data_IF_095808072335
#
_entry.id   IF_095808072335
#
_cell.length_a   1.000
_cell.length_b   1.000
_cell.length_c   1.000
_cell.angle_alpha   90.00
_cell.angle_beta   90.00
_cell.angle_gamma   90.00
#
_symmetry.space_group_name_H-M   'P 1'
#
loop_
_entity.id
_entity.type
_entity.pdbx_description
1 polymer ?
#
# COMPACT_ATOMS: atom_id res chain seq x y z
N UNK A 1 24.98 0.33 -0.21
CA UNK A 1 24.07 -0.94 0.00
C UNK A 1 23.28 -1.52 1.39
N UNK A 2 24.33 -1.16 2.25
CA UNK A 2 23.90 -2.07 3.48
C UNK A 2 22.51 -1.47 3.97
N UNK A 3 22.48 -0.40 3.60
CA UNK A 3 21.10 0.11 4.47
C UNK A 3 19.74 -0.90 3.60
N UNK A 4 20.00 -0.25 2.04
CA UNK A 4 19.14 -1.07 1.30
C UNK A 4 18.43 -2.61 1.72
N UNK A 5 19.70 -3.22 1.94
CA UNK A 5 19.56 -4.79 2.28
C UNK A 5 18.95 -4.79 3.93
N UNK A 6 19.49 -4.13 4.51
CA UNK A 6 18.67 -4.19 6.18
C UNK A 6 17.47 -3.70 5.43
N UNK A 7 16.67 -2.76 5.22
CA UNK A 7 15.75 -2.05 4.56
C UNK A 7 15.29 -3.47 4.59
N UNK A 8 15.41 -3.89 3.42
CA UNK A 8 14.79 -4.61 2.73
C UNK A 8 14.36 -6.48 3.50
N UNK A 9 15.40 -6.80 4.31
CA UNK A 9 15.33 -8.00 5.22
C UNK A 9 14.15 -7.75 6.14
N UNK A 10 14.22 -6.45 6.55
CA UNK A 10 13.16 -5.98 8.00
C UNK A 10 11.65 -6.31 7.22
N UNK A 11 11.62 -5.47 6.30
CA UNK A 11 10.51 -5.55 5.41
C UNK A 11 9.67 -6.57 5.21
N UNK A 12 10.89 -7.78 4.42
CA UNK A 12 10.28 -8.92 4.24
C UNK A 12 9.79 -9.49 5.34
N UNK A 13 10.75 -9.55 6.25
CA UNK A 13 9.72 -10.23 8.04
C UNK A 13 8.92 -9.27 7.79
N UNK A 14 8.59 -8.10 8.09
CA UNK A 14 7.18 -7.73 8.98
C UNK A 14 6.10 -7.64 7.86
N UNK A 15 6.22 -8.27 6.55
CA UNK A 15 5.31 -8.54 5.77
C UNK A 15 5.08 -10.02 5.97
N UNK A 16 6.03 -10.70 5.57
CA UNK A 16 5.84 -12.29 5.95
C UNK A 16 4.64 -12.98 7.14
N UNK A 17 5.68 -11.92 8.49
CA UNK A 17 4.98 -12.67 9.40
C UNK A 17 3.63 -11.63 10.04
N UNK A 18 3.64 -10.34 9.59
CA UNK A 18 2.53 -9.27 9.37
C UNK A 18 1.48 -10.13 8.74
N UNK A 19 1.28 -10.19 7.52
CA UNK A 19 0.29 -10.57 6.42
C UNK A 19 -0.36 -11.78 6.73
N UNK A 20 0.19 -13.09 7.91
CA UNK A 20 -1.15 -14.00 8.32
C UNK A 20 -1.65 -13.46 9.39
N UNK A 21 -1.30 -12.55 10.35
CA UNK A 21 -1.87 -11.82 11.52
C UNK A 21 -2.68 -10.82 11.43
N UNK A 22 -2.38 -9.82 10.63
CA UNK A 22 -3.49 -9.13 9.25
C UNK A 22 -4.66 -9.91 8.83
N UNK A 23 -4.68 -11.23 8.35
CA UNK A 23 -5.18 -11.99 7.93
C UNK A 23 -6.46 -12.51 8.74
N UNK A 24 -5.76 -12.99 10.08
CA UNK A 24 -6.89 -13.24 10.98
C UNK A 24 -7.33 -12.24 11.56
N UNK A 25 -6.84 -11.19 11.80
CA UNK A 25 -7.93 -9.94 12.18
C UNK A 25 -8.98 -9.46 11.09
N UNK A 26 -8.97 -9.32 10.02
CA UNK A 26 -9.52 -9.10 8.86
C UNK A 26 -10.81 -9.80 9.18
N UNK A 27 -10.58 -11.25 9.05
CA UNK A 27 -11.75 -12.57 9.64
C UNK A 27 -12.16 -12.16 11.02
N UNK A 28 -11.56 -11.76 11.53
CA UNK A 28 -11.88 -11.68 13.01
C UNK A 28 -13.30 -10.60 13.06
N UNK A 29 -12.80 -9.29 12.01
CA UNK A 29 -13.82 -8.26 12.06
C UNK A 29 -14.76 -8.23 10.99
N UNK A 30 -15.20 -9.52 10.32
CA UNK A 30 -15.53 -9.70 9.21
C UNK A 30 -15.86 -8.78 8.22
N UNK A 31 -14.40 -8.52 7.62
CA UNK A 31 -14.53 -7.90 7.06
C UNK A 31 -13.85 -8.62 5.38
N UNK A 32 -14.56 -9.71 5.42
CA UNK A 32 -14.85 -10.68 3.88
C UNK A 32 -15.27 -9.80 3.03
N UNK A 33 -15.47 -9.83 1.81
CA UNK A 33 -15.81 -9.18 0.83
C UNK A 33 -17.51 -9.85 0.90
N UNK A 34 -18.09 -8.17 1.05
CA UNK A 34 -19.80 -8.86 0.88
C UNK A 34 -20.28 -9.63 -0.52
N UNK A 35 -20.97 -10.71 -0.80
CA UNK A 35 -21.05 -11.18 -1.99
C UNK A 35 -22.63 -11.07 -2.16
N UNK A 36 -21.82 -10.63 -3.76
CA UNK A 36 -23.24 -9.85 -5.12
C UNK A 36 -23.78 -11.53 -5.17
N UNK A 37 -25.70 -11.34 -4.73
CA UNK A 37 -26.27 -12.39 -4.90
C UNK A 37 -26.41 -13.32 -6.39
N UNK A 38 -26.20 -12.32 -7.27
CA UNK A 38 -26.28 -12.58 -8.66
C UNK A 38 -25.70 -13.50 -9.26
N UNK A 39 -24.74 -14.64 -8.99
CA UNK A 39 -23.94 -15.76 -9.60
C UNK A 39 -24.40 -17.03 -9.58
N UNK A 40 -23.92 -18.15 -10.45
CA UNK A 40 -23.95 -19.18 -10.62
C UNK A 40 -23.71 -20.05 -9.34
N UNK A 41 -23.91 -21.40 -8.55
CA UNK A 41 -23.24 -21.77 -7.76
C UNK A 41 -21.87 -22.20 -8.02
N UNK A 42 -20.96 -22.21 -8.77
CA UNK A 42 -20.28 -23.07 -9.58
C UNK A 42 -18.54 -21.46 -8.64
N UNK A 43 -19.28 -20.30 -8.05
CA UNK A 43 -18.27 -19.44 -7.70
C UNK A 43 -17.85 -19.39 -5.90
N UNK A 44 -18.59 -20.31 -5.45
CA UNK A 44 -18.52 -20.65 -4.12
C UNK A 44 -16.98 -20.57 -3.45
N UNK A 45 -15.99 -20.70 -3.77
CA UNK A 45 -14.52 -21.81 -3.34
C UNK A 45 -13.79 -20.50 -3.55
N UNK A 46 -13.96 -18.96 -3.95
CA UNK A 46 -13.12 -17.62 -3.51
C UNK A 46 -13.62 -17.17 -2.38
N UNK A 47 -13.73 -18.34 -1.38
CA UNK A 47 -14.75 -17.13 -0.49
C UNK A 47 -13.24 -17.05 0.91
N UNK A 48 -13.24 -15.88 1.39
CA UNK A 48 -12.90 -15.22 2.35
C UNK A 48 -11.51 -15.04 2.17
N UNK A 49 -10.79 -14.73 1.23
CA UNK A 49 -9.95 -13.78 1.16
C UNK A 49 -9.38 -12.59 1.80
N UNK A 50 -9.20 -11.81 2.50
CA UNK A 50 -9.44 -10.43 2.78
C UNK A 50 -8.64 -9.73 2.01
N UNK A 51 -9.53 -8.57 1.64
CA UNK A 51 -8.87 -7.53 0.89
C UNK A 51 -8.34 -6.67 1.26
N UNK A 52 -7.00 -6.09 1.15
CA UNK A 52 -6.07 -4.83 1.72
C UNK A 52 -5.39 -5.49 2.03
N UNK A 53 -4.50 -6.46 1.96
CA UNK A 53 -2.98 -6.75 2.04
C UNK A 53 -1.82 -5.66 1.65
N UNK A 54 -2.31 -4.90 0.19
CA UNK A 54 -1.38 -3.87 0.68
C UNK A 54 -0.93 -2.87 1.57
N UNK A 55 -1.76 -2.71 2.80
CA UNK A 55 -1.55 -2.37 3.50
C UNK A 55 -0.45 -2.39 4.24
N UNK A 56 -0.53 -4.02 4.49
CA UNK A 56 0.58 -4.80 5.43
C UNK A 56 1.83 -4.14 4.56
N UNK A 57 2.14 -4.71 3.30
CA UNK A 57 3.03 -4.77 2.67
C UNK A 57 3.57 -3.49 2.78
N UNK A 58 3.13 -2.12 2.18
CA UNK A 58 3.30 -0.86 2.61
C UNK A 58 3.81 -0.20 4.15
N UNK A 59 2.94 -0.97 5.28
CA UNK A 59 3.54 -0.49 6.34
C UNK A 59 4.94 -1.07 6.67
N UNK A 60 4.87 -2.45 5.69
CA UNK A 60 6.31 -3.04 6.30
C UNK A 60 7.01 -3.02 5.76
N UNK A 61 6.84 -2.30 4.42
CA UNK A 61 7.98 -1.13 3.82
C UNK A 61 8.66 0.04 4.44
N UNK A 62 7.32 0.36 4.91
CA UNK A 62 7.55 2.16 5.17
C UNK A 62 9.00 2.06 6.90
N UNK A 63 7.97 1.06 7.94
CA UNK A 63 8.94 0.60 8.84
C UNK A 63 10.29 -0.47 8.87
N UNK A 64 10.29 -0.94 7.53
CA UNK A 64 11.75 -1.55 7.57
C UNK A 64 12.59 -0.69 6.81
N UNK A 65 12.21 0.50 6.07
CA UNK A 65 13.00 1.57 5.45
C UNK A 65 13.45 2.29 6.91
N UNK A 66 12.06 3.06 7.41
CA UNK A 66 12.97 4.12 8.73
C UNK A 66 13.65 3.17 9.72
N UNK A 67 13.59 1.73 9.90
CA UNK A 67 14.70 1.30 10.94
C UNK A 67 16.12 1.00 10.39
N UNK A 68 15.95 0.51 8.79
CA UNK A 68 17.06 0.25 7.90
C UNK A 68 18.33 1.43 8.11
N UNK A 69 17.46 2.91 7.96
CA UNK A 69 18.11 4.12 8.24
C UNK A 69 18.54 4.53 9.58
N UNK A 70 17.92 3.94 10.45
CA UNK A 70 18.34 3.98 11.61
C UNK A 70 19.42 3.04 12.36
N UNK A 71 19.20 1.63 11.82
CA UNK A 71 20.46 0.80 11.97
C UNK A 71 21.97 1.35 11.30
N UNK A 72 21.55 2.22 9.87
CA UNK A 72 22.95 2.19 9.38
C UNK A 72 23.39 4.06 9.97
N UNK A 73 22.86 4.65 10.34
CA UNK A 73 22.77 6.12 10.54
C UNK A 73 22.83 6.22 9.20
N UNK A 74 22.06 6.03 8.20
CA UNK A 74 22.33 6.84 7.14
C UNK A 74 21.35 7.74 6.87
N UNK A 75 21.61 8.79 5.88
CA UNK A 75 20.38 9.79 5.69
C UNK A 75 19.42 9.47 4.99
N UNK A 76 18.31 10.10 4.47
CA UNK A 76 17.50 9.84 3.69
C UNK A 76 17.51 10.54 2.84
N UNK A 77 17.74 10.28 1.22
CA UNK A 77 17.86 11.40 0.33
C UNK A 77 16.56 11.50 -0.60
N UNK A 78 16.43 12.46 -1.22
CA UNK A 78 15.02 13.07 -1.48
C UNK A 78 14.42 12.33 -2.44
N UNK A 79 15.14 11.57 -2.97
CA UNK A 79 14.95 10.70 -4.22
C UNK A 79 13.99 9.13 -3.37
N UNK A 80 14.52 8.77 -2.29
CA UNK A 80 14.10 7.56 -1.44
C UNK A 80 12.62 8.18 -0.73
N UNK A 81 12.49 9.28 -0.25
CA UNK A 81 11.61 9.94 0.02
C UNK A 81 10.37 10.16 -1.09
N UNK A 82 10.72 10.83 -1.85
CA UNK A 82 9.84 10.94 -3.64
C UNK A 82 9.32 9.58 -3.69
N UNK A 83 9.90 8.57 -3.97
CA UNK A 83 9.53 7.19 -3.98
C UNK A 83 8.58 6.52 -3.14
N UNK A 84 8.84 6.70 -1.56
CA UNK A 84 7.51 6.77 -0.48
C UNK A 84 6.30 6.96 -0.55
N UNK A 85 6.65 8.56 -0.71
CA UNK A 85 5.47 9.16 -1.45
C UNK A 85 4.66 8.49 -2.21
N UNK A 86 5.04 8.42 -3.29
CA UNK A 86 4.34 8.16 -4.32
C UNK A 86 4.00 6.81 -4.01
N UNK A 87 4.22 5.99 -3.72
CA UNK A 87 4.07 4.42 -3.21
C UNK A 87 2.72 4.39 -2.56
N UNK A 88 3.24 5.34 -1.16
CA UNK A 88 1.93 5.70 -0.22
C UNK A 88 0.62 6.42 -0.62
N UNK A 89 0.85 7.49 -1.55
CA UNK A 89 0.08 8.42 -1.92
C UNK A 89 -0.98 7.48 -3.01
N UNK A 90 -0.53 6.08 -3.61
CA UNK A 90 -1.23 5.34 -4.71
C UNK A 90 -1.33 4.34 -3.64
N UNK A 91 -0.62 3.78 -2.90
CA UNK A 91 -1.60 2.88 -1.55
C UNK A 91 -2.74 4.00 -0.52
N UNK A 92 -2.79 4.68 -0.66
CA UNK A 92 -3.66 5.36 0.18
C UNK A 92 -4.94 5.42 -0.60
N UNK A 93 -5.40 5.88 -2.35
CA UNK A 93 -6.44 6.06 -3.13
C UNK A 93 -6.66 4.37 -2.87
N UNK A 94 -5.85 3.67 -3.22
CA UNK A 94 -6.07 2.13 -3.07
C UNK A 94 -6.61 1.84 -2.06
N UNK A 95 -6.36 1.74 -0.69
CA UNK A 95 -6.98 1.49 0.74
C UNK A 95 -8.28 2.30 0.51
N UNK A 96 -8.60 3.55 -0.11
CA UNK A 96 -9.86 4.12 -0.08
C UNK A 96 -10.69 3.56 -0.69
N UNK A 97 -10.08 2.45 -1.72
CA UNK A 97 -11.33 2.14 -2.68
C UNK A 97 -11.26 0.91 -2.29
N UNK A 98 -10.60 0.10 -1.46
CA UNK A 98 -11.38 -1.16 -0.99
C UNK A 98 -11.71 -0.94 0.34
N UNK A 99 -11.60 0.30 0.74
CA UNK A 99 -12.52 0.33 2.68
C UNK A 99 -13.74 1.23 2.20
N UNK A 100 -14.13 1.65 1.08
CA UNK A 100 -15.68 1.90 0.84
C UNK A 100 -15.89 0.61 0.38
N UNK A 101 -15.55 -0.12 -0.87
CA UNK A 101 -16.34 -1.54 -0.76
C UNK A 101 -16.46 -1.91 0.37
N UNK A 102 -16.08 -2.70 1.30
CA UNK A 102 -16.15 -3.29 2.56
C UNK A 102 -17.02 -2.39 3.75
N UNK A 103 -16.86 -1.32 3.67
CA UNK A 103 -18.10 -0.52 4.63
C UNK A 103 -19.33 -0.35 3.94
N UNK A 104 -19.48 -0.40 2.20
CA UNK A 104 -20.82 -0.14 1.73
C UNK A 104 -21.03 -1.47 1.41
N UNK A 105 -20.43 -2.83 1.69
CA UNK A 105 -21.32 -3.76 1.72
C UNK A 105 -21.46 -4.21 0.00
N UNK A 106 -20.92 -3.47 -0.58
CA UNK A 106 -21.31 -3.59 -2.07
C UNK A 106 -20.19 -3.34 -3.10
N UNK A 107 -20.00 -4.25 -4.10
CA UNK A 107 -18.78 -4.03 -4.69
C UNK A 107 -18.11 -3.26 -5.97
N UNK A 108 -18.67 -2.06 -5.80
CA UNK A 108 -18.48 -0.56 -6.23
C UNK A 108 -17.90 -0.15 -4.90
N UNK A 109 -16.48 0.19 -5.93
CA UNK A 109 -15.41 1.10 -4.85
C UNK A 109 -15.40 2.60 -4.70
N UNK A 110 -14.74 2.94 -5.19
CA UNK A 110 -14.59 4.89 -5.25
C UNK A 110 -15.07 4.98 -6.67
N UNK A 111 -15.92 6.13 -7.32
CA UNK A 111 -16.49 6.07 -8.59
C UNK A 111 -14.70 6.22 -9.32
N UNK A 112 -15.05 6.02 -10.43
CA UNK A 112 -14.01 5.94 -11.30
C UNK A 112 -13.33 7.33 -11.52
N UNK A 113 -14.02 8.40 -11.60
CA UNK A 113 -13.23 9.83 -11.82
C UNK A 113 -13.24 10.28 -10.20
N UNK A 114 -13.31 9.43 -9.31
CA UNK A 114 -12.72 9.90 -7.43
C UNK A 114 -11.27 9.44 -8.00
N UNK A 115 -11.30 7.73 -8.33
CA UNK A 115 -9.77 7.39 -8.06
C UNK A 115 -9.06 7.83 -9.27
N UNK A 116 -9.42 8.51 -10.53
CA UNK A 116 -8.52 8.78 -11.38
C UNK A 116 -8.13 10.40 -10.75
N UNK A 117 -8.65 11.04 -9.92
CA UNK A 117 -8.83 12.56 -9.15
C UNK A 117 -7.63 12.00 -8.50
N UNK A 118 -7.49 11.11 -7.77
CA UNK A 118 -6.89 10.82 -6.71
C UNK A 118 -5.62 10.38 -7.13
N UNK A 119 -5.86 9.73 -7.99
CA UNK A 119 -4.03 8.99 -8.79
C UNK A 119 -3.32 10.04 -8.97
N UNK A 120 -4.31 11.35 -9.79
CA UNK A 120 -4.07 12.47 -10.86
C UNK A 120 -2.97 13.38 -9.81
N UNK A 121 -4.13 13.59 -8.34
CA UNK A 121 -3.19 14.42 -7.24
C UNK A 121 -2.34 14.40 -6.72
N UNK A 122 -1.81 12.47 -6.48
CA UNK A 122 -0.57 12.05 -5.90
C UNK A 122 0.57 12.03 -7.03
N UNK A 123 0.17 12.21 -8.63
CA UNK A 123 0.93 12.04 -9.82
C UNK A 123 1.87 13.56 -9.87
N UNK A 124 0.39 14.64 -9.76
CA UNK A 124 0.98 16.03 -10.15
C UNK A 124 1.75 16.19 -8.92
N UNK A 125 1.26 15.65 -7.93
CA UNK A 125 2.33 16.79 -6.53
C UNK A 125 3.57 15.74 -6.55
N UNK A 126 3.87 14.18 -7.02
CA UNK A 126 4.95 13.69 -7.19
C UNK A 126 5.97 14.55 -8.36
N UNK A 127 5.10 14.70 -9.85
CA UNK A 127 6.15 15.18 -10.50
C UNK A 127 6.73 16.66 -10.33
N UNK A 128 5.44 17.62 -9.42
CA UNK A 128 5.91 18.92 -9.69
C UNK A 128 7.53 18.77 -8.09
N UNK A 129 7.45 17.86 -7.14
CA UNK A 129 8.63 17.42 -6.16
C UNK A 129 9.81 16.96 -6.83
N UNK A 130 9.76 16.28 -7.93
CA UNK A 130 10.74 15.88 -8.77
C UNK A 130 11.45 16.72 -9.52
N UNK A 131 10.78 17.72 -9.81
CA UNK A 131 11.60 18.73 -10.59
C UNK A 131 12.31 19.80 -9.75
N UNK A 132 11.56 20.03 -8.47
CA UNK A 132 12.52 20.50 -7.33
C UNK A 132 13.77 20.09 -6.53
N UNK A 133 13.53 18.75 -7.10
CA UNK A 133 14.89 18.48 -5.91
C UNK A 133 15.63 16.91 -7.19
N UNK A 134 16.52 17.68 -8.43
CA UNK A 134 17.08 16.85 -9.13
C UNK A 134 17.81 16.33 -8.60
N UNK A 135 18.83 15.26 -8.86
CA UNK A 135 19.86 14.79 -7.83
C UNK A 135 20.75 15.99 -8.59
N UNK A 136 21.47 15.86 -7.76
CA UNK A 136 22.91 16.93 -8.30
C UNK A 136 24.15 16.10 -9.08
N UNK A 137 23.90 14.84 -9.20
CA UNK A 137 24.57 13.90 -10.35
C UNK A 137 24.81 13.75 -11.49
N UNK A 138 23.91 14.88 -11.82
CA UNK A 138 23.48 14.86 -13.49
C UNK A 138 23.92 15.90 -13.99
N UNK A 139 24.31 17.14 -13.94
CA UNK A 139 25.12 18.01 -14.42
C UNK A 139 26.41 18.53 -14.04
#
# INVERSE_FOLDING_TARGET
MRAVLISGGISMLLALLGTPLFIRFLVRRQYGQFIRQDGPTAHFTKRGTPTMGGVVIIGATLVGWALGLLLTGTRPSASALLALFLMTGLGVVGFLDDFIKISRQRSLGLSPLWKIVGQGVVGVVFSVLALQFPNGQFR
#
